data_IF_421412566169
#
_entry.id   IF_421412566169
#
_cell.length_a   1.000
_cell.length_b   1.000
_cell.length_c   1.000
_cell.angle_alpha   90.00
_cell.angle_beta   90.00
_cell.angle_gamma   90.00
#
_symmetry.space_group_name_H-M   'P 1'
#
loop_
_entity.id
_entity.type
_entity.pdbx_description
1 polymer ?
#
# COMPACT_ATOMS: atom_id res chain seq x y z
N UNK A 1 -12.01 -30.96 -8.88
CA UNK A 1 -11.66 -29.59 -8.26
C UNK A 1 -11.69 -28.71 -8.63
N UNK A 2 -12.56 -28.18 -8.18
CA UNK A 2 -12.50 -26.44 -8.81
C UNK A 2 -11.89 -25.73 -8.11
N UNK A 3 -10.97 -24.70 -8.75
CA UNK A 3 -10.15 -23.93 -8.62
C UNK A 3 -11.22 -22.24 -8.76
N UNK A 4 -11.32 -21.37 -7.51
CA UNK A 4 -11.61 -20.33 -7.08
C UNK A 4 -10.75 -19.34 -7.50
N UNK A 5 -10.55 -18.67 -8.41
CA UNK A 5 -9.44 -17.44 -8.41
C UNK A 5 -9.28 -16.67 -7.41
N UNK A 6 -8.54 -15.63 -7.71
CA UNK A 6 -8.13 -14.67 -6.45
C UNK A 6 -9.71 -13.73 -6.30
N UNK A 7 -10.67 -13.51 -7.23
CA UNK A 7 -11.61 -12.50 -7.66
C UNK A 7 -12.73 -13.78 -6.64
N UNK A 8 -12.72 -14.44 -6.24
CA UNK A 8 -13.79 -15.52 -5.58
C UNK A 8 -14.76 -16.36 -7.17
N UNK A 9 -14.32 -16.22 -8.59
CA UNK A 9 -14.76 -16.88 -9.70
C UNK A 9 -14.44 -17.89 -9.45
N UNK A 10 -15.30 -19.25 -9.75
CA UNK A 10 -15.57 -20.96 -9.71
C UNK A 10 -14.44 -20.72 -11.56
N UNK A 11 -13.36 -21.24 -11.58
CA UNK A 11 -12.91 -21.46 -13.12
C UNK A 11 -12.27 -20.27 -13.61
N UNK A 12 -12.27 -19.09 -12.87
CA UNK A 12 -11.72 -18.11 -13.70
C UNK A 12 -10.48 -17.84 -13.95
N UNK A 13 -9.97 -16.84 -14.80
CA UNK A 13 -8.36 -16.93 -15.22
C UNK A 13 -7.86 -15.91 -14.60
N UNK A 14 -8.25 -14.88 -13.38
CA UNK A 14 -8.43 -13.77 -13.09
C UNK A 14 -8.77 -12.30 -14.04
N UNK A 15 -8.98 -12.12 -15.09
CA UNK A 15 -8.99 -11.21 -16.20
C UNK A 15 -10.37 -10.66 -15.84
N UNK A 16 -11.57 -11.12 -15.31
CA UNK A 16 -12.61 -10.40 -15.52
C UNK A 16 -13.10 -9.55 -13.81
N UNK A 17 -12.06 -10.09 -12.87
CA UNK A 17 -11.68 -9.50 -12.00
C UNK A 17 -11.69 -7.73 -12.00
N UNK A 18 -13.02 -7.08 -11.97
CA UNK A 18 -12.86 -5.41 -12.04
C UNK A 18 -11.92 -5.07 -11.04
N UNK A 19 -10.98 -4.59 -11.12
CA UNK A 19 -9.95 -4.26 -10.08
C UNK A 19 -10.24 -3.20 -9.41
N UNK A 20 -10.62 -2.87 -7.98
CA UNK A 20 -11.46 -2.28 -7.33
C UNK A 20 -10.95 -0.99 -7.27
N UNK A 21 -11.70 0.56 -7.83
CA UNK A 21 -11.64 1.52 -8.17
C UNK A 21 -10.64 2.07 -6.90
N UNK A 22 -10.94 2.04 -5.98
CA UNK A 22 -10.38 2.61 -4.80
C UNK A 22 -9.59 1.22 -3.56
N UNK A 23 -8.60 1.73 -3.12
CA UNK A 23 -7.41 0.96 -2.91
C UNK A 23 -6.32 1.47 -1.20
N UNK A 24 -6.03 0.62 -0.59
CA UNK A 24 -5.27 1.01 0.04
C UNK A 24 -3.93 0.95 -0.26
N UNK A 25 -3.20 1.97 0.44
CA UNK A 25 -1.70 2.32 -0.46
C UNK A 25 -1.39 2.74 1.26
N UNK A 26 -0.12 2.20 1.84
CA UNK A 26 0.94 2.96 2.84
C UNK A 26 1.98 3.60 2.44
N UNK A 27 1.36 5.35 3.11
CA UNK A 27 2.14 6.90 2.46
C UNK A 27 2.50 6.74 3.66
N UNK A 28 3.93 7.47 3.99
CA UNK A 28 4.59 7.98 4.77
C UNK A 28 3.62 9.28 5.84
N UNK A 29 3.86 8.53 7.10
CA UNK A 29 3.02 9.70 7.91
C UNK A 29 4.33 10.70 8.62
N UNK A 30 5.83 10.25 8.63
CA UNK A 30 7.00 11.05 9.16
C UNK A 30 7.76 11.26 7.83
N UNK A 31 8.81 11.85 8.15
CA UNK A 31 9.95 11.78 7.55
C UNK A 31 10.67 10.71 8.06
N UNK A 32 12.26 10.48 7.48
CA UNK A 32 13.05 9.55 7.76
C UNK A 32 13.72 10.09 8.77
N UNK A 33 14.25 9.17 10.24
CA UNK A 33 15.41 9.65 11.35
C UNK A 33 16.39 9.86 10.88
N UNK A 34 17.15 9.63 9.96
CA UNK A 34 18.41 9.58 9.11
C UNK A 34 18.05 10.27 7.71
N UNK A 35 19.32 10.83 7.09
CA UNK A 35 19.24 11.14 5.85
C UNK A 35 20.01 10.44 4.85
N UNK A 36 20.68 9.43 6.05
CA UNK A 36 21.26 8.00 5.29
C UNK A 36 22.06 7.29 6.61
N UNK A 37 22.74 6.56 5.70
CA UNK A 37 23.29 5.02 7.11
C UNK A 37 22.08 4.00 7.66
N UNK A 38 21.01 4.21 7.00
CA UNK A 38 19.81 3.89 7.50
C UNK A 38 18.98 4.62 8.71
N UNK A 39 17.73 4.66 8.50
CA UNK A 39 16.51 5.13 9.35
C UNK A 39 15.50 4.78 9.56
N UNK A 40 14.38 5.13 10.02
CA UNK A 40 12.76 4.75 10.44
C UNK A 40 12.04 6.01 9.93
N UNK A 41 10.96 5.37 9.07
CA UNK A 41 9.76 6.66 9.16
C UNK A 41 8.59 6.19 9.25
N UNK A 42 7.34 6.17 9.92
CA UNK A 42 6.61 5.83 10.38
C UNK A 42 5.41 5.92 8.77
N UNK A 43 4.84 4.62 8.95
CA UNK A 43 3.82 4.63 7.57
C UNK A 43 2.27 4.21 8.12
N UNK A 44 1.10 5.14 7.41
CA UNK A 44 -0.28 5.10 7.84
C UNK A 44 -0.84 4.60 6.58
N UNK A 45 -1.98 3.68 6.76
CA UNK A 45 -2.93 3.52 5.31
C UNK A 45 -3.44 5.25 4.73
N UNK A 46 -3.78 4.98 3.89
CA UNK A 46 -4.41 5.83 3.24
C UNK A 46 -5.20 5.35 1.74
N UNK A 47 -6.50 5.35 1.59
CA UNK A 47 -7.58 5.26 0.63
C UNK A 47 -7.01 5.99 -0.97
N UNK A 48 -6.39 5.42 -1.80
CA UNK A 48 -6.84 6.05 -2.98
C UNK A 48 -7.70 5.72 -4.23
N UNK A 49 -7.64 6.46 -4.74
CA UNK A 49 -8.27 6.30 -6.53
C UNK A 49 -7.07 5.72 -7.41
N UNK A 50 -7.56 4.58 -7.65
CA UNK A 50 -6.29 3.82 -8.49
C UNK A 50 -6.03 4.64 -10.08
N UNK A 51 -7.06 5.42 -10.34
CA UNK A 51 -6.99 5.89 -11.51
C UNK A 51 -6.57 7.51 -11.79
N UNK A 52 -6.70 8.39 -10.78
CA UNK A 52 -6.11 9.61 -10.25
C UNK A 52 -5.19 9.70 -9.67
N UNK A 53 -4.73 8.75 -8.87
CA UNK A 53 -3.90 8.37 -7.71
C UNK A 53 -4.65 9.41 -6.39
N UNK A 54 -5.11 10.20 -6.02
CA UNK A 54 -5.74 11.10 -5.29
C UNK A 54 -6.42 10.19 -3.82
N UNK A 55 -5.95 10.75 -2.48
CA UNK A 55 -6.58 10.23 -1.55
C UNK A 55 -7.77 10.71 -1.69
N UNK A 56 -8.53 9.73 -0.99
CA UNK A 56 -10.10 9.63 -1.07
C UNK A 56 -10.48 9.44 0.09
N UNK A 57 -11.87 9.40 0.42
CA UNK A 57 -12.67 9.19 1.62
C UNK A 57 -12.05 7.62 2.22
N UNK A 58 -11.75 7.22 3.92
CA UNK A 58 -11.35 6.09 3.59
C UNK A 58 -12.88 4.75 3.58
N UNK A 59 -13.90 5.62 3.63
CA UNK A 59 -15.17 4.42 3.57
C UNK A 59 -15.29 3.77 2.47
N UNK A 60 -14.18 4.47 1.13
CA UNK A 60 -14.60 4.11 -0.64
C UNK A 60 -13.56 2.90 -0.38
N UNK A 61 -12.70 2.39 0.26
CA UNK A 61 -11.82 1.39 0.43
C UNK A 61 -12.40 0.40 1.40
N UNK A 62 -11.95 -1.07 0.94
CA UNK A 62 -12.42 -2.01 1.38
C UNK A 62 -12.01 -1.88 3.29
N UNK A 63 -12.78 -1.80 4.06
CA UNK A 63 -11.72 -1.61 5.71
C UNK A 63 -11.27 -3.14 6.00
N UNK A 64 -11.69 -4.14 5.52
CA UNK A 64 -11.23 -5.42 5.74
C UNK A 64 -9.50 -5.84 4.58
N UNK A 65 -9.47 -4.87 3.92
CA UNK A 65 -8.52 -4.95 3.70
C UNK A 65 -7.44 -3.59 4.03
N UNK A 66 -7.64 -2.98 5.01
CA UNK A 66 -7.05 -1.48 5.41
C UNK A 66 -5.88 -2.67 6.43
N UNK A 67 -4.76 -1.89 6.06
CA UNK A 67 -3.10 -2.84 6.67
C UNK A 67 -2.95 -1.46 7.62
N UNK A 68 -2.61 -1.93 8.96
CA UNK A 68 -2.02 -0.96 10.05
C UNK A 68 -1.35 -0.15 9.71
N UNK A 69 -1.00 0.42 10.73
CA UNK A 69 0.23 1.42 10.37
C UNK A 69 1.45 0.83 10.79
N UNK A 70 2.55 0.89 10.06
CA UNK A 70 3.81 0.84 10.20
C UNK A 70 4.91 1.00 10.40
N UNK A 71 6.18 0.77 10.98
CA UNK A 71 7.20 1.72 10.70
C UNK A 71 8.17 0.51 10.06
N UNK A 72 8.96 1.75 8.80
CA UNK A 72 9.75 0.97 8.06
C UNK A 72 10.69 1.50 7.25
N UNK A 73 11.92 0.80 7.49
CA UNK A 73 13.26 1.49 7.04
C UNK A 73 13.21 2.36 6.29
N UNK A 74 14.23 3.63 5.94
CA UNK A 74 14.21 4.09 4.99
C UNK A 74 15.58 4.92 4.99
N UNK A 75 15.96 5.07 3.94
CA UNK A 75 17.83 6.19 3.57
C UNK A 75 18.57 5.14 4.02
N UNK A 76 18.72 3.95 3.74
CA UNK A 76 19.77 2.70 4.04
C UNK A 76 20.50 2.61 2.79
N UNK A 77 21.11 4.21 1.83
CA UNK A 77 22.68 4.76 1.39
C UNK A 77 23.09 4.54 2.40
N UNK A 78 24.46 5.03 1.92
CA UNK A 78 25.77 4.94 2.95
C UNK A 78 26.05 6.35 2.92
N UNK A 79 26.75 6.89 3.95
CA UNK A 79 27.10 8.34 4.16
C UNK A 79 27.70 9.02 3.41
N UNK A 80 27.76 10.19 3.24
CA UNK A 80 29.23 10.89 2.53
C UNK A 80 30.09 10.48 3.28
N UNK A 81 31.27 10.33 2.61
CA UNK A 81 32.53 10.42 2.93
C UNK A 81 32.74 11.47 4.41
N UNK A 82 33.26 12.19 5.62
CA UNK A 82 33.69 13.24 5.87
C UNK A 82 35.02 14.25 5.62
#
# INVERSE_FOLDING_TARGET
>A
MKQVDECGVCGGDGSSCSRPLYHWTLISSSLCSSSCGGGYKMSRPLCQNRVTGEEVEEELCNDSQKPDSTVVECNTHNCPPK
#
